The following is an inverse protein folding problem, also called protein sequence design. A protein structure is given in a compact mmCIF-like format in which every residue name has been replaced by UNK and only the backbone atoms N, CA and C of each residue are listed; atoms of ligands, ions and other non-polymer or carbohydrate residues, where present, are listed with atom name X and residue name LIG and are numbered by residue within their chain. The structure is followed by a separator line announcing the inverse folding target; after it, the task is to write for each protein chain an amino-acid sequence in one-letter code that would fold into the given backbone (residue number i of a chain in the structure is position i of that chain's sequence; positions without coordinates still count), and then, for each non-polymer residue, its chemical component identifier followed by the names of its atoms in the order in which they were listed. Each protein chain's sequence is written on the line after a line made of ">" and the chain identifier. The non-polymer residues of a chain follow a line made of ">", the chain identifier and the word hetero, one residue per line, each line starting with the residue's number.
data_IF_492614494141
#
_entry.id   IF_492614494141
#
_cell.length_a   1.000
_cell.length_b   1.000
_cell.length_c   1.000
_cell.angle_alpha   90.00
_cell.angle_beta   90.00
_cell.angle_gamma   90.00
#
_symmetry.space_group_name_H-M   'P 1'
#
loop_
_entity.id
_entity.type
_entity.pdbx_description
1 polymer ?
#
# COMPACT_ATOMS: atom_id res chain seq x y z
N UNK A 1 30.06 16.35 0.93
CA UNK A 1 28.41 15.46 0.73
C UNK A 1 29.00 14.62 2.21
N UNK A 2 27.47 14.17 2.76
CA UNK A 2 27.44 13.14 4.05
C UNK A 2 27.84 11.97 3.59
N UNK A 3 28.71 11.73 4.58
CA UNK A 3 29.16 10.65 4.40
C UNK A 3 27.87 9.23 4.77
N UNK A 4 28.30 8.47 3.61
CA UNK A 4 27.33 6.92 4.05
C UNK A 4 27.67 6.19 5.10
N UNK A 5 26.61 6.11 6.39
CA UNK A 5 26.67 5.63 7.56
C UNK A 5 25.29 4.62 7.54
N UNK A 6 25.99 3.26 7.86
CA UNK A 6 25.21 2.28 8.79
C UNK A 6 24.62 2.66 10.14
N UNK A 7 22.97 2.85 9.99
CA UNK A 7 21.85 3.10 11.12
C UNK A 7 21.39 1.76 11.35
N UNK A 8 20.85 1.40 12.25
CA UNK A 8 19.71 0.66 12.80
C UNK A 8 18.29 1.57 12.98
N UNK A 9 17.47 0.78 11.64
CA UNK A 9 16.25 1.06 11.68
C UNK A 9 15.50 0.87 13.03
N UNK A 10 13.70 1.39 13.05
CA UNK A 10 12.99 1.21 14.49
C UNK A 10 13.11 -0.45 14.60
N UNK A 11 13.24 -1.13 13.93
CA UNK A 11 13.20 -3.17 13.90
C UNK A 11 14.22 -3.57 14.26
N UNK A 12 15.38 -2.13 14.68
CA UNK A 12 17.02 -2.91 14.95
C UNK A 12 17.47 -3.51 13.94
N UNK A 13 17.32 -3.80 12.20
CA UNK A 13 18.08 -3.88 11.59
C UNK A 13 19.17 -2.79 10.38
N UNK A 14 20.54 -2.88 10.58
CA UNK A 14 21.34 -2.41 10.15
C UNK A 14 20.79 -2.00 8.73
N UNK A 15 21.05 -0.42 8.10
CA UNK A 15 20.75 0.24 6.96
C UNK A 15 21.69 0.85 6.50
N UNK A 16 21.74 1.29 5.32
CA UNK A 16 22.98 2.20 4.96
C UNK A 16 21.87 3.87 5.06
N UNK A 17 22.19 5.12 5.28
CA UNK A 17 21.90 6.09 4.98
C UNK A 17 23.08 7.12 5.23
N UNK A 18 22.64 8.13 4.18
CA UNK A 18 23.23 9.37 3.89
C UNK A 18 22.79 10.58 4.73
N UNK A 19 21.56 10.28 5.03
CA UNK A 19 20.83 11.81 5.64
C UNK A 19 20.34 11.51 7.00
N UNK A 20 20.43 12.71 7.76
CA UNK A 20 19.40 12.18 9.59
C UNK A 20 18.33 11.74 9.18
N UNK A 21 18.18 11.52 10.64
CA UNK A 21 16.65 10.72 10.66
C UNK A 21 15.55 11.89 10.75
N UNK A 22 16.01 12.78 10.76
CA UNK A 22 15.17 13.67 10.90
C UNK A 22 14.84 14.32 9.27
N UNK A 23 15.92 14.57 8.46
CA UNK A 23 15.38 14.43 7.17
C UNK A 23 14.82 13.34 6.65
N UNK A 24 14.61 12.42 7.06
CA UNK A 24 14.05 11.04 6.49
C UNK A 24 12.39 11.23 7.40
N UNK A 25 12.74 11.84 8.33
CA UNK A 25 10.84 12.18 8.65
C UNK A 25 10.28 13.53 7.37
N UNK A 26 10.93 14.01 7.91
CA UNK A 26 10.44 15.54 7.10
C UNK A 26 10.16 14.75 5.63
N UNK A 27 11.17 14.69 4.78
CA UNK A 27 10.93 13.99 3.36
C UNK A 27 9.75 13.30 3.53
N UNK A 28 9.48 12.00 4.25
CA UNK A 28 8.63 11.10 3.96
C UNK A 28 6.99 12.18 4.36
N UNK A 29 6.89 12.91 5.18
CA UNK A 29 5.78 13.78 5.73
C UNK A 29 5.53 15.08 4.69
N UNK A 30 6.61 15.67 4.03
CA UNK A 30 6.64 16.64 3.06
C UNK A 30 6.41 16.53 1.98
N UNK A 31 6.69 15.12 1.76
CA UNK A 31 5.96 14.58 0.50
C UNK A 31 4.83 14.11 0.39
N UNK A 32 3.90 13.58 1.70
CA UNK A 32 2.40 12.96 1.68
C UNK A 32 1.84 14.82 1.84
N UNK A 33 2.01 15.66 2.13
CA UNK A 33 1.70 17.01 2.13
C UNK A 33 1.76 17.48 1.13
N UNK A 34 2.97 17.61 0.06
CA UNK A 34 2.53 18.25 -1.02
C UNK A 34 1.76 17.32 -1.89
N UNK A 35 1.62 15.77 -1.84
CA UNK A 35 0.50 15.38 -3.01
C UNK A 35 -0.55 15.43 -2.50
N UNK A 36 -0.86 15.61 -1.02
CA UNK A 36 -2.51 15.90 -0.92
C UNK A 36 -3.03 17.53 -1.21
N UNK A 37 -1.79 18.07 -1.20
CA UNK A 37 -2.41 19.71 -1.45
C UNK A 37 -2.41 19.55 -2.96
N UNK A 38 -1.41 19.47 -3.63
CA UNK A 38 -1.60 19.23 -5.04
C UNK A 38 -2.74 18.75 -5.44
N UNK A 39 -3.86 18.06 -4.93
CA UNK A 39 -4.75 17.04 -4.83
C UNK A 39 -6.11 17.87 -4.58
N UNK A 40 -6.15 18.22 -3.22
CA UNK A 40 -7.15 19.14 -2.70
C UNK A 40 -7.06 20.45 -2.46
N UNK A 41 -6.06 21.08 -2.63
CA UNK A 41 -6.23 22.35 -2.72
C UNK A 41 -5.89 22.91 -3.32
N UNK A 42 -5.58 22.80 -4.53
CA UNK A 42 -5.11 23.04 -6.07
C UNK A 42 -5.89 22.35 -7.21
N UNK A 43 -5.68 20.45 -7.31
CA UNK A 43 -6.85 20.09 -8.11
C UNK A 43 -8.13 20.25 -7.90
N UNK A 44 -8.98 20.09 -6.78
CA UNK A 44 -9.92 19.95 -6.47
C UNK A 44 -10.79 21.27 -6.41
N UNK A 45 -10.35 22.60 -5.87
CA UNK A 45 -10.97 24.06 -5.70
C UNK A 45 -11.08 24.49 -7.79
N UNK A 46 -9.84 24.28 -8.37
CA UNK A 46 -9.70 24.85 -9.74
C UNK A 46 -10.14 24.11 -10.74
N UNK A 47 -9.88 22.74 -10.17
CA UNK A 47 -9.78 21.49 -11.58
C UNK A 47 -10.76 21.26 -11.52
N UNK A 48 -11.97 20.99 -9.96
CA UNK A 48 -13.32 20.21 -10.17
C UNK A 48 -14.30 21.25 -9.88
N UNK A 49 -14.17 21.88 -8.76
CA UNK A 49 -15.09 23.26 -8.85
C UNK A 49 -15.23 24.16 -9.72
N UNK A 50 -13.77 24.47 -10.00
CA UNK A 50 -14.16 25.65 -10.64
C UNK A 50 -14.15 25.09 -12.53
N UNK A 51 -13.73 24.21 -12.73
CA UNK A 51 -13.49 23.21 -13.99
C UNK A 51 -12.63 23.94 -14.83
N UNK A 52 -11.32 24.51 -14.28
CA UNK A 52 -10.29 24.68 -15.08
C UNK A 52 -9.53 23.50 -15.82
N UNK A 53 -9.71 23.01 -16.52
CA UNK A 53 -9.45 21.90 -17.21
C UNK A 53 -7.35 21.81 -16.97
N UNK A 54 -6.52 22.87 -17.91
CA UNK A 54 -4.89 22.83 -17.42
C UNK A 54 -5.00 22.94 -15.91
N UNK A 55 -5.37 22.70 -14.58
CA UNK A 55 -5.06 22.53 -13.57
C UNK A 55 -5.18 21.00 -13.12
N UNK A 56 -5.84 20.11 -13.91
CA UNK A 56 -5.44 18.61 -13.68
C UNK A 56 -4.63 18.18 -14.65
N UNK A 57 -4.18 19.06 -15.82
CA UNK A 57 -2.63 18.72 -16.79
C UNK A 57 -1.77 19.03 -15.37
N UNK A 58 -1.59 19.95 -14.86
CA UNK A 58 -0.80 20.54 -14.35
C UNK A 58 -0.19 19.65 -12.89
N UNK A 59 -1.43 19.34 -12.15
CA UNK A 59 -1.45 18.82 -11.19
C UNK A 59 -1.15 17.02 -11.59
N UNK A 60 -1.11 16.70 -12.62
CA UNK A 60 -1.00 15.26 -13.08
C UNK A 60 0.79 15.27 -13.67
N UNK A 61 0.80 16.30 -14.28
CA UNK A 61 2.62 16.41 -14.32
C UNK A 61 3.27 16.55 -13.32
N UNK A 62 2.90 17.30 -12.00
CA UNK A 62 3.88 17.61 -10.91
C UNK A 62 3.95 15.90 -10.44
N UNK A 63 3.09 15.55 -9.78
CA UNK A 63 2.52 14.06 -9.32
C UNK A 63 3.48 12.83 -10.32
N UNK A 64 3.29 12.82 -11.28
CA UNK A 64 4.45 12.19 -12.11
C UNK A 64 6.04 12.50 -12.10
N UNK A 65 6.08 13.96 -11.77
CA UNK A 65 7.98 14.13 -11.71
C UNK A 65 7.82 14.06 -10.39
N UNK A 66 7.04 14.06 -8.65
CA UNK A 66 7.34 13.73 -8.13
C UNK A 66 7.19 12.32 -8.08
N UNK A 67 6.50 11.31 -8.40
CA UNK A 67 6.88 10.02 -8.77
C UNK A 67 8.37 9.38 -9.34
N UNK A 68 8.95 10.05 -9.98
CA UNK A 68 10.25 10.03 -10.80
C UNK A 68 11.27 10.44 -9.53
N UNK A 69 10.59 11.24 -8.97
CA UNK A 69 12.27 11.95 -7.98
C UNK A 69 12.04 10.90 -6.65
N UNK A 70 10.73 10.14 -6.36
CA UNK A 70 10.71 8.98 -5.42
C UNK A 70 11.52 7.97 -6.40
N UNK A 71 11.38 7.67 -7.06
CA UNK A 71 11.67 6.12 -7.28
C UNK A 71 13.09 6.14 -8.04
N UNK A 72 13.71 7.61 -8.64
CA UNK A 72 15.18 7.25 -9.90
C UNK A 72 15.89 8.39 -8.96
N UNK A 73 15.42 9.25 -7.22
CA UNK A 73 16.08 10.29 -7.30
C UNK A 73 16.56 10.02 -5.80
N UNK A 74 15.71 9.77 -5.19
CA UNK A 74 15.66 9.45 -3.42
C UNK A 74 16.00 8.37 -2.78
N UNK A 75 16.66 6.87 -3.52
CA UNK A 75 16.91 6.07 -3.44
C UNK A 75 18.99 6.30 -3.77
N UNK A 76 19.19 7.25 -4.61
CA UNK A 76 20.10 7.97 -4.71
C UNK A 76 20.85 9.11 -3.46
N UNK A 77 20.07 9.68 -3.43
CA UNK A 77 20.52 10.87 -2.21
C UNK A 77 20.23 9.94 -0.69
N UNK A 78 19.60 9.30 -0.63
CA UNK A 78 19.95 8.10 0.65
C UNK A 78 20.80 7.27 0.75
N UNK A 79 21.73 6.83 -0.39
CA UNK A 79 21.99 5.68 -0.37
C UNK A 79 21.56 4.46 -0.33
N UNK A 80 20.04 4.34 -0.32
CA UNK A 80 19.68 3.16 -0.21
C UNK A 80 19.75 1.72 -0.70
N UNK A 81 19.95 0.79 -0.84
CA UNK A 81 19.67 -0.53 -1.13
C UNK A 81 18.44 -0.68 -2.24
N UNK A 82 18.41 -1.81 -2.94
CA UNK A 82 17.15 -2.64 -3.63
C UNK A 82 16.66 -3.43 -2.36
N UNK A 83 17.68 -4.04 -1.96
CA UNK A 83 16.90 -5.18 -0.44
C UNK A 83 16.34 -4.28 1.04
N UNK A 84 16.76 -2.50 1.10
CA UNK A 84 16.16 -2.09 1.76
C UNK A 84 14.60 -1.53 1.34
N UNK A 85 14.63 -1.16 0.12
CA UNK A 85 13.16 -1.48 -0.87
C UNK A 85 12.70 -2.58 -1.12
N UNK A 86 12.95 -4.31 0.10
CA UNK A 86 12.63 -4.53 -0.36
C UNK A 86 12.54 -5.44 -1.89
N UNK A 87 13.21 -5.22 -2.52
CA UNK A 87 13.49 -5.40 -4.13
C UNK A 87 14.81 -7.01 -3.78
N UNK A 88 14.66 -7.36 -4.90
CA UNK A 88 16.27 -8.68 -5.52
C UNK A 88 17.16 -7.34 -5.69
N UNK A 89 18.52 -8.41 -5.76
CA UNK A 89 19.69 -8.01 -6.02
C UNK A 89 19.63 -8.58 -7.00
N UNK A 90 20.36 -8.89 -8.05
CA UNK A 90 21.07 -9.96 -9.37
C UNK A 90 22.34 -10.34 -8.48
N UNK A 91 23.07 -9.65 -7.88
CA UNK A 91 23.84 -9.81 -7.40
C UNK A 91 24.25 -11.15 -6.17
N UNK A 92 22.68 -10.56 -5.23
CA UNK A 92 22.46 -11.43 -4.04
C UNK A 92 21.62 -12.82 -4.55
N UNK A 93 20.94 -12.70 -6.15
CA UNK A 93 21.10 -13.51 -6.89
C UNK A 93 21.76 -14.57 -6.80
N UNK A 94 22.83 -14.24 -8.11
CA UNK A 94 24.20 -14.87 -8.27
C UNK A 94 24.36 -15.61 -7.12
N UNK A 95 24.67 -14.78 -5.87
CA UNK A 95 25.37 -15.77 -4.79
C UNK A 95 24.78 -17.10 -4.13
N UNK A 96 23.23 -17.10 -4.21
CA UNK A 96 22.31 -17.66 -4.13
C UNK A 96 22.37 -18.68 -4.66
N UNK A 97 22.64 -18.99 -6.05
CA UNK A 97 22.76 -19.86 -7.14
C UNK A 97 24.17 -20.40 -7.01
N UNK A 98 24.97 -19.63 -6.45
CA UNK A 98 26.85 -20.28 -6.59
C UNK A 98 27.13 -20.84 -5.56
N UNK A 99 26.39 -20.61 -4.39
CA UNK A 99 27.10 -20.30 -3.00
C UNK A 99 26.42 -21.45 -1.97
N UNK A 100 25.06 -21.63 -2.47
CA UNK A 100 24.32 -22.10 -1.37
C UNK A 100 24.22 -24.17 -1.65
N UNK A 101 23.51 -24.59 -0.77
CA UNK A 101 23.53 -26.07 -0.69
C UNK A 101 22.48 -26.12 -1.86
N UNK A 102 23.06 -27.25 -2.60
CA UNK A 102 22.55 -27.63 -4.13
C UNK A 102 21.01 -28.05 -4.23
N UNK A 103 20.21 -28.62 -3.34
CA UNK A 103 18.75 -28.21 -3.89
C UNK A 103 18.48 -26.99 -3.65
N UNK A 104 19.02 -25.90 -2.63
CA UNK A 104 18.23 -24.13 -2.70
C UNK A 104 18.70 -23.88 -3.94
N UNK A 105 20.11 -24.28 -4.41
CA UNK A 105 20.27 -23.54 -5.78
C UNK A 105 19.70 -23.66 -7.18
N UNK A 106 19.23 -25.19 -6.89
CA UNK A 106 18.16 -26.08 -7.75
C UNK A 106 16.70 -25.16 -7.62
N UNK A 107 16.08 -25.34 -6.57
CA UNK A 107 15.14 -24.28 -6.49
C UNK A 107 14.94 -23.14 -6.72
N UNK A 108 16.38 -22.60 -6.37
CA UNK A 108 16.17 -21.05 -6.70
C UNK A 108 16.41 -20.79 -8.64
N UNK A 109 16.73 -21.63 -8.76
CA UNK A 109 17.03 -21.65 -10.32
C UNK A 109 16.13 -22.20 -11.38
N UNK A 110 15.41 -23.08 -10.95
CA UNK A 110 14.26 -23.68 -11.79
C UNK A 110 13.00 -22.83 -11.53
N UNK A 111 12.88 -22.46 -9.97
CA UNK A 111 11.78 -20.97 -9.86
C UNK A 111 12.15 -19.94 -10.98
N UNK A 112 13.14 -19.32 -10.82
CA UNK A 112 13.47 -18.19 -11.72
C UNK A 112 13.45 -18.31 -12.72
N UNK A 113 13.62 -19.60 -13.73
CA UNK A 113 13.74 -20.22 -15.00
C UNK A 113 12.15 -20.21 -15.61
N UNK A 114 11.72 -20.73 -14.21
CA UNK A 114 10.15 -21.06 -15.19
C UNK A 114 9.37 -19.27 -14.81
N UNK A 115 9.54 -18.69 -13.98
CA UNK A 115 8.92 -17.22 -14.01
C UNK A 115 9.38 -16.17 -15.24
N UNK A 116 10.70 -16.71 -15.33
CA UNK A 116 11.19 -15.96 -16.46
C UNK A 116 10.86 -16.45 -18.07
N UNK A 117 10.42 -17.50 -18.31
CA UNK A 117 10.12 -18.07 -19.19
C UNK A 117 8.59 -17.92 -19.06
N UNK A 118 7.48 -17.70 -18.06
CA UNK A 118 6.24 -17.86 -18.31
C UNK A 118 5.52 -16.30 -18.65
N UNK A 119 6.80 -14.93 -18.03
CA UNK A 119 6.72 -13.62 -18.36
C UNK A 119 6.69 -13.81 -19.94
N UNK A 120 7.54 -14.14 -20.17
CA UNK A 120 8.11 -13.76 -21.85
C UNK A 120 6.89 -14.36 -22.48
N UNK A 121 6.31 -16.04 -22.25
CA UNK A 121 5.44 -16.36 -23.20
C UNK A 121 4.35 -15.47 -23.19
N UNK A 122 4.10 -14.51 -21.96
CA UNK A 122 2.59 -13.81 -21.83
C UNK A 122 2.84 -12.49 -22.50
N UNK A 123 4.25 -12.20 -22.39
CA UNK A 123 4.10 -10.78 -22.94
C UNK A 123 4.19 -11.07 -24.88
N UNK A 124 4.83 -12.09 -25.21
CA UNK A 124 4.54 -12.55 -26.60
C UNK A 124 2.70 -12.38 -27.15
N UNK A 125 2.26 -13.90 -26.14
CA UNK A 125 0.87 -14.03 -26.29
C UNK A 125 -0.10 -12.85 -25.59
N UNK A 126 0.05 -11.98 -25.04
CA UNK A 126 -0.60 -10.56 -24.67
C UNK A 126 -0.16 -9.55 -25.40
N UNK A 127 0.99 -9.27 -26.15
CA UNK A 127 1.72 -8.25 -26.89
C UNK A 127 0.82 -7.07 -26.86
N UNK A 128 -0.57 -7.18 -27.72
CA UNK A 128 -1.51 -6.13 -27.42
C UNK A 128 -1.91 -5.41 -26.29
N UNK A 129 -1.90 -6.23 -25.46
CA UNK A 129 -2.03 -5.62 -23.60
C UNK A 129 -0.65 -4.64 -23.40
N UNK A 130 0.49 -5.19 -23.76
CA UNK A 130 1.75 -4.34 -23.63
C UNK A 130 1.53 -3.47 -24.45
N UNK A 131 1.47 -3.15 -25.24
CA UNK A 131 0.76 -2.26 -26.76
C UNK A 131 -0.05 -1.43 -26.29
N UNK A 132 -0.57 -1.43 -25.22
CA UNK A 132 -2.10 -0.35 -24.44
C UNK A 132 -1.20 -0.17 -23.39
N UNK A 133 -0.93 -0.63 -22.52
CA UNK A 133 -0.36 -0.28 -21.15
C UNK A 133 0.67 0.85 -21.38
N UNK A 134 1.85 1.02 -22.43
CA UNK A 134 2.66 1.21 -22.60
C UNK A 134 2.21 2.51 -23.63
N UNK A 135 1.15 3.02 -23.80
CA UNK A 135 0.33 3.51 -24.88
C UNK A 135 1.18 3.80 -26.35
N UNK A 136 2.19 2.91 -26.93
CA UNK A 136 2.59 2.26 -28.02
C UNK A 136 2.74 3.07 -29.21
N UNK A 137 0.68 2.85 -29.49
CA UNK A 137 0.39 3.44 -30.38
C UNK A 137 0.28 5.15 -30.86
N UNK A 138 0.02 5.49 -29.48
CA UNK A 138 0.19 6.79 -29.24
C UNK A 138 1.12 7.35 -29.36
N UNK A 139 2.84 6.95 -28.80
CA UNK A 139 4.02 7.30 -28.96
C UNK A 139 4.19 7.27 -30.83
N UNK A 140 4.23 6.09 -31.12
CA UNK A 140 4.47 6.21 -32.48
C UNK A 140 3.48 7.00 -33.34
N UNK A 141 2.47 7.49 -32.93
CA UNK A 141 1.65 8.65 -33.96
C UNK A 141 2.15 9.57 -33.72
N UNK A 142 2.74 10.25 -32.17
CA UNK A 142 3.26 11.52 -31.73
C UNK A 142 4.91 11.51 -32.72
N UNK A 143 5.45 10.71 -32.83
CA UNK A 143 6.43 10.63 -33.87
C UNK A 143 6.38 10.77 -35.19
N UNK A 144 5.20 10.30 -35.43
CA UNK A 144 4.63 10.58 -37.12
C UNK A 144 4.95 9.32 -37.74
N UNK A 145 4.55 8.30 -37.37
CA UNK A 145 4.96 6.57 -37.64
C UNK A 145 3.25 6.21 -37.65
N UNK A 146 3.43 5.09 -38.71
CA UNK A 146 2.11 4.79 -39.24
C UNK A 146 2.36 2.88 -38.86
N UNK A 147 2.63 3.01 -38.04
CA UNK A 147 2.71 1.49 -37.39
C UNK A 147 1.93 0.95 -36.78
N UNK A 148 1.19 -0.22 -36.70
CA UNK A 148 0.60 -0.29 -35.79
C UNK A 148 1.15 -1.47 -34.74
N UNK A 149 1.47 -0.89 -33.27
CA UNK A 149 2.60 -1.70 -32.41
C UNK A 149 1.84 -3.04 -32.35
N UNK A 150 0.56 -3.01 -32.77
CA UNK A 150 -0.16 -4.70 -32.19
C UNK A 150 0.42 -5.73 -33.13
N UNK A 151 0.92 -5.19 -34.58
CA UNK A 151 1.26 -6.34 -35.54
C UNK A 151 2.77 -6.49 -35.52
N UNK A 152 3.18 -6.51 -34.69
CA UNK A 152 4.54 -6.16 -34.45
C UNK A 152 4.75 -8.04 -34.03
N UNK A 153 4.55 -9.05 -33.68
CA UNK A 153 4.52 -9.55 -33.29
C UNK A 153 4.72 -10.89 -34.83
N UNK A 154 3.73 -10.27 -36.03
CA UNK A 154 3.88 -11.04 -37.03
C UNK A 154 4.64 -10.45 -37.87
N UNK A 155 5.88 -9.58 -37.71
CA UNK A 155 6.32 -8.54 -38.45
C UNK A 155 7.70 -8.97 -38.50
N UNK A 156 8.60 -9.35 -39.63
CA UNK A 156 10.42 -9.37 -39.49
C UNK A 156 10.78 -7.72 -39.43
N UNK A 157 11.91 -7.20 -38.63
CA UNK A 157 12.52 -7.17 -37.43
C UNK A 157 11.20 -7.32 -36.05
N UNK A 158 10.08 -6.52 -36.33
CA UNK A 158 8.86 -7.06 -34.96
C UNK A 158 9.26 -7.42 -34.11
N UNK A 159 9.06 -8.99 -34.16
CA UNK A 159 9.12 -10.00 -33.66
C UNK A 159 10.45 -9.78 -32.48
N UNK A 160 11.97 -9.48 -33.19
CA UNK A 160 12.81 -9.51 -32.22
C UNK A 160 12.85 -8.59 -31.23
N UNK A 161 12.00 -7.30 -31.36
CA UNK A 161 11.38 -6.24 -30.63
C UNK A 161 10.57 -6.36 -29.30
N UNK A 162 9.59 -7.03 -29.85
CA UNK A 162 9.11 -8.17 -29.28
C UNK A 162 9.13 -9.02 -28.15
N UNK A 163 10.30 -9.80 -28.52
CA UNK A 163 11.21 -10.86 -28.01
C UNK A 163 12.04 -9.84 -27.02
N UNK A 164 12.81 -8.85 -27.54
CA UNK A 164 13.57 -7.68 -26.40
C UNK A 164 13.29 -7.43 -25.68
N UNK A 165 11.92 -6.94 -25.48
CA UNK A 165 11.08 -6.48 -24.37
C UNK A 165 10.77 -7.21 -23.37
N UNK A 166 10.33 -8.50 -24.04
CA UNK A 166 9.81 -9.55 -23.02
C UNK A 166 10.87 -9.83 -21.97
N UNK A 167 12.24 -10.19 -22.48
CA UNK A 167 13.48 -10.61 -21.78
C UNK A 167 13.67 -9.57 -21.00
N UNK A 168 13.97 -7.93 -21.34
CA UNK A 168 14.10 -7.15 -20.36
C UNK A 168 12.83 -7.14 -19.09
N UNK A 169 11.80 -6.66 -19.39
CA UNK A 169 10.71 -6.87 -18.60
C UNK A 169 11.04 -8.23 -17.58
N UNK A 170 11.17 -9.44 -18.51
CA UNK A 170 11.29 -10.16 -17.33
C UNK A 170 12.21 -10.52 -16.65
N UNK A 171 13.35 -10.44 -16.97
CA UNK A 171 14.73 -9.81 -16.16
C UNK A 171 14.83 -9.08 -14.90
N UNK A 172 13.96 -7.99 -15.39
CA UNK A 172 13.70 -6.70 -14.24
C UNK A 172 13.23 -7.50 -12.89
N UNK A 173 11.56 -8.63 -13.58
CA UNK A 173 11.26 -8.94 -12.39
C UNK A 173 11.57 -10.13 -11.84
N UNK A 174 12.46 -10.75 -12.75
CA UNK A 174 12.89 -12.27 -11.71
C UNK A 174 14.16 -12.19 -11.59
N UNK A 175 14.81 -11.08 -11.59
CA UNK A 175 16.39 -11.04 -10.86
C UNK A 175 16.71 -9.61 -10.20
N UNK A 176 15.94 -8.89 -10.46
CA UNK A 176 15.61 -7.44 -9.53
C UNK A 176 14.67 -7.12 -8.79
N UNK A 177 13.43 -7.49 -9.05
CA UNK A 177 11.93 -7.34 -8.17
C UNK A 177 11.69 -8.58 -7.23
N UNK A 178 12.34 -9.75 -7.43
CA UNK A 178 12.38 -10.78 -6.28
C UNK A 178 13.22 -11.26 -5.58
N UNK A 179 13.36 -11.27 -4.00
CA UNK A 179 13.96 -11.23 -3.08
C UNK A 179 14.18 -12.92 -2.77
N UNK A 180 14.94 -13.84 -3.84
CA UNK A 180 14.94 -15.29 -3.32
C UNK A 180 15.07 -16.00 -1.84
N UNK A 181 16.03 -14.92 -1.32
CA UNK A 181 16.81 -14.89 0.41
C UNK A 181 15.77 -15.23 1.12
N UNK A 182 14.70 -14.06 1.09
CA UNK A 182 13.61 -14.26 2.09
C UNK A 182 12.38 -14.65 1.54
N UNK A 183 11.63 -15.07 0.65
CA UNK A 183 10.56 -15.15 0.08
C UNK A 183 9.45 -15.85 0.54
N UNK A 184 10.04 -17.28 1.19
CA UNK A 184 9.47 -17.63 2.02
C UNK A 184 9.22 -17.81 3.09
N UNK A 185 10.13 -17.13 3.79
CA UNK A 185 9.54 -16.41 5.33
C UNK A 185 9.33 -15.60 5.11
N UNK A 186 9.14 -13.79 4.29
CA UNK A 186 7.89 -13.16 4.09
C UNK A 186 6.78 -13.37 3.85
N UNK A 187 6.68 -14.26 2.67
CA UNK A 187 5.04 -15.13 2.22
C UNK A 187 4.55 -15.59 3.57
N UNK A 188 5.43 -16.57 4.03
CA UNK A 188 4.86 -17.16 5.68
C UNK A 188 4.50 -16.24 6.29
N UNK A 189 5.00 -15.39 7.24
CA UNK A 189 4.72 -14.44 7.95
C UNK A 189 3.77 -13.74 7.39
N UNK A 190 3.64 -13.36 6.17
CA UNK A 190 2.24 -12.23 5.47
C UNK A 190 1.18 -12.82 5.42
N UNK A 191 1.28 -14.74 4.94
CA UNK A 191 -0.02 -15.33 5.14
C UNK A 191 -1.00 -15.35 6.70
N UNK A 192 0.14 -15.90 7.41
CA UNK A 192 0.09 -15.38 8.95
C UNK A 192 -1.23 -14.95 9.31
N UNK A 193 -0.75 -13.47 8.64
CA UNK A 193 -1.13 -12.37 9.23
C UNK A 193 -2.77 -11.95 8.15
N UNK A 194 -2.60 -12.42 6.79
CA UNK A 194 -3.65 -12.20 5.92
C UNK A 194 -4.35 -13.02 6.42
N UNK A 195 -4.28 -14.38 7.13
CA UNK A 195 -5.28 -15.38 7.17
C UNK A 195 -6.60 -14.73 8.41
N UNK A 196 -6.26 -14.40 8.92
CA UNK A 196 -7.26 -13.51 9.97
C UNK A 196 -8.00 -12.54 9.66
N UNK A 197 -7.02 -11.24 8.81
CA UNK A 197 -7.97 -10.35 8.02
C UNK A 197 -9.13 -10.69 7.17
N UNK A 198 -8.41 -12.19 5.97
CA UNK A 198 -9.35 -12.51 5.36
C UNK A 198 -10.72 -13.34 5.78
N UNK A 199 -10.52 -13.59 6.58
CA UNK A 199 -11.62 -14.44 7.74
C UNK A 199 -12.51 -12.73 8.30
N UNK A 200 -11.83 -11.79 8.58
CA UNK A 200 -12.58 -11.33 9.23
C UNK A 200 -13.48 -10.18 7.95
N UNK A 201 -12.80 -9.91 6.69
CA UNK A 201 -13.63 -9.53 5.65
C UNK A 201 -14.66 -10.25 5.33
N UNK A 202 -14.43 -11.49 5.31
CA UNK A 202 -15.80 -12.88 5.09
C UNK A 202 -16.48 -13.06 5.90
N UNK A 203 -16.49 -13.29 6.85
CA UNK A 203 -17.19 -12.61 8.12
C UNK A 203 -18.39 -11.70 8.31
N UNK A 204 -17.56 -10.65 7.87
CA UNK A 204 -18.09 -9.03 8.16
C UNK A 204 -19.24 -8.81 6.67
N UNK A 205 -18.82 -9.51 5.24
CA UNK A 205 -19.89 -9.97 4.53
C UNK A 205 -21.00 -10.61 4.39
N UNK A 206 -20.63 -11.60 5.33
CA UNK A 206 -21.85 -12.38 5.91
C UNK A 206 -22.59 -11.81 6.43
N UNK A 207 -21.77 -11.52 7.88
CA UNK A 207 -23.19 -10.77 8.54
C UNK A 207 -23.71 -9.39 8.25
N UNK A 208 -23.20 -8.47 6.90
CA UNK A 208 -24.09 -7.86 6.39
C UNK A 208 -25.01 -8.07 5.72
N UNK A 209 -24.54 -9.02 4.46
CA UNK A 209 -25.82 -9.66 3.81
C UNK A 209 -26.38 -10.84 3.76
N UNK A 210 -26.15 -11.23 4.79
CA UNK A 210 -26.32 -13.25 5.05
C UNK A 210 -25.52 -13.55 3.61
N UNK A 211 -25.74 -14.71 2.99
CA UNK A 211 -26.05 -15.60 1.89
C UNK A 211 -25.78 -15.20 0.59
N UNK A 212 -26.66 -13.98 0.44
CA UNK A 212 -26.53 -13.02 -0.53
C UNK A 212 -25.23 -12.12 -0.80
N UNK A 213 -24.32 -12.51 0.02
CA UNK A 213 -23.14 -11.93 -0.26
C UNK A 213 -22.21 -12.58 -1.19
N UNK A 214 -22.33 -14.02 -1.34
CA UNK A 214 -21.65 -14.83 -2.37
C UNK A 214 -22.30 -15.50 -3.37
N UNK A 215 -23.83 -15.36 -3.41
CA UNK A 215 -24.59 -15.69 -4.81
C UNK A 215 -23.60 -15.24 -6.10
N UNK A 216 -22.65 -13.87 -6.52
CA UNK A 216 -21.81 -13.90 -7.01
C UNK A 216 -20.15 -14.22 -7.22
N UNK A 217 -20.58 -14.87 -6.10
CA UNK A 217 -18.90 -15.36 -6.24
C UNK A 217 -18.17 -16.21 -6.91
N UNK A 218 -17.27 -16.08 -7.64
CA UNK A 218 -16.64 -17.06 -8.59
C UNK A 218 -15.52 -17.34 -8.25
N UNK A 219 -15.28 -18.40 -7.62
CA UNK A 219 -13.84 -18.53 -7.61
C UNK A 219 -12.41 -18.52 -8.87
N UNK A 220 -12.82 -18.90 -9.30
CA UNK A 220 -12.44 -18.77 -11.01
C UNK A 220 -12.17 -17.05 -11.23
N UNK A 221 -12.87 -16.41 -10.92
CA UNK A 221 -12.71 -14.95 -11.43
C UNK A 221 -12.05 -13.80 -10.22
N UNK A 222 -12.14 -14.58 -8.81
CA UNK A 222 -11.71 -14.47 -7.62
C UNK A 222 -9.72 -14.57 -7.81
N UNK A 223 -9.43 -15.95 -8.32
CA UNK A 223 -8.29 -15.81 -8.17
C UNK A 223 -7.48 -15.56 -9.46
N UNK A 224 -8.18 -15.37 -10.17
CA UNK A 224 -7.53 -14.51 -11.59
C UNK A 224 -7.36 -13.08 -11.07
N UNK A 225 -8.45 -12.56 -10.16
CA UNK A 225 -8.16 -11.10 -9.60
C UNK A 225 -6.88 -11.28 -8.95
N UNK A 226 -6.65 -12.10 -7.84
CA UNK A 226 -5.60 -12.53 -7.23
C UNK A 226 -4.26 -11.90 -7.38
N UNK A 227 -4.27 -12.88 -8.83
CA UNK A 227 -3.00 -12.79 -9.31
C UNK A 227 -2.51 -11.47 -10.39
N UNK A 228 -3.68 -10.96 -10.66
CA UNK A 228 -3.70 -9.98 -11.50
C UNK A 228 -3.42 -8.62 -10.81
N UNK A 229 -4.00 -8.42 -9.49
CA UNK A 229 -3.42 -7.52 -8.72
C UNK A 229 -1.97 -7.98 -7.49
N UNK A 230 -1.51 -9.09 -7.96
CA UNK A 230 0.13 -9.04 -7.67
C UNK A 230 0.73 -8.07 -8.60
N UNK A 231 0.92 -7.53 -9.26
CA UNK A 231 1.02 -6.07 -10.07
C UNK A 231 1.02 -5.30 -9.67
N UNK A 232 -0.38 -5.03 -9.77
CA UNK A 232 -0.85 -3.61 -9.13
C UNK A 232 -0.28 -3.54 -7.85
N UNK A 233 -0.78 -4.77 -6.99
CA UNK A 233 0.21 -4.49 -5.54
C UNK A 233 1.34 -3.91 -5.05
N UNK A 234 2.19 -4.79 -5.90
CA UNK A 234 3.17 -4.47 -6.41
C UNK A 234 3.93 -2.85 -5.88
N UNK A 235 3.12 -2.64 -7.09
CA UNK A 235 3.64 -1.19 -7.58
C UNK A 235 2.89 -0.21 -6.74
N UNK A 236 2.08 0.05 -6.36
CA UNK A 236 1.85 0.26 -4.64
C UNK A 236 2.50 0.04 -3.97
N UNK A 237 2.88 -1.23 -3.27
CA UNK A 237 3.92 -1.07 -2.06
C UNK A 237 5.49 -0.42 -2.46
N UNK A 238 5.65 -0.70 -3.61
CA UNK A 238 6.91 -0.32 -3.96
C UNK A 238 6.58 1.57 -3.29
N UNK A 239 5.47 1.92 -3.50
CA UNK A 239 5.70 3.71 -2.82
C UNK A 239 5.01 3.58 -1.44
N UNK A 240 4.17 2.40 -0.92
CA UNK A 240 3.74 2.64 0.63
C UNK A 240 4.87 1.93 1.93
N UNK A 241 4.74 0.61 1.21
CA UNK A 241 5.98 -0.22 2.54
C UNK A 241 7.16 0.32 1.62
N UNK A 242 7.78 0.79 0.87
CA UNK A 242 9.21 0.53 -0.16
C UNK A 242 9.64 2.22 0.24
N UNK A 243 9.37 3.20 -0.44
CA UNK A 243 9.74 4.46 -0.54
C UNK A 243 9.11 5.13 1.36
N UNK A 244 7.87 4.93 1.42
CA UNK A 244 7.38 5.88 2.73
C UNK A 244 7.81 5.15 3.74
N UNK A 245 7.50 3.97 3.80
CA UNK A 245 8.35 2.50 5.28
C UNK A 245 9.22 2.65 5.15
N UNK A 246 10.55 2.69 4.10
CA UNK A 246 12.12 3.52 4.04
C UNK A 246 12.25 4.60 4.46
N UNK A 247 12.01 5.73 4.66
CA UNK A 247 11.69 7.01 4.76
C UNK A 247 11.37 6.76 6.56
N UNK A 248 10.27 6.60 7.06
CA UNK A 248 9.67 6.33 8.14
C UNK A 248 10.76 5.56 9.14
N UNK A 249 10.72 4.17 8.41
CA UNK A 249 11.64 3.76 9.64
C UNK A 249 12.99 3.96 9.65
N UNK A 250 13.50 4.54 8.65
CA UNK A 250 14.85 4.85 9.21
C UNK A 250 14.81 6.45 9.97
N UNK A 251 13.57 6.62 9.88
CA UNK A 251 13.67 8.17 10.73
C UNK A 251 13.30 8.06 12.10
N UNK A 252 12.92 6.81 12.54
CA UNK A 252 13.53 6.57 14.21
C UNK A 252 13.99 5.32 14.73
N UNK A 253 15.07 5.59 15.60
CA UNK A 253 15.74 4.46 16.28
C UNK A 253 15.10 3.41 16.69
N UNK A 254 15.64 2.21 17.42
CA UNK A 254 15.31 0.92 17.88
C UNK A 254 14.86 1.89 19.57
N UNK A 255 13.96 1.34 20.38
CA UNK A 255 13.66 1.77 21.56
C UNK A 255 13.65 1.05 22.53
N UNK A 256 14.73 2.23 23.15
CA UNK A 256 15.90 1.54 24.80
C UNK A 256 14.46 1.56 25.65
N UNK A 257 13.07 2.07 25.67
CA UNK A 257 12.33 2.41 26.60
C UNK A 257 11.97 0.82 27.18
N UNK A 258 12.10 0.41 28.22
CA UNK A 258 11.37 -0.94 28.83
C UNK A 258 9.93 -1.15 28.51
N UNK A 259 9.28 -0.17 28.74
CA UNK A 259 7.70 -0.25 28.24
C UNK A 259 7.19 -0.04 26.94
N UNK A 260 8.33 -0.22 25.89
CA UNK A 260 7.91 -0.37 24.75
C UNK A 260 7.09 -1.43 24.28
N UNK A 261 7.41 -2.41 25.32
CA UNK A 261 6.33 -3.81 24.87
C UNK A 261 5.85 -4.18 26.19
N UNK A 262 4.57 -4.68 25.97
CA UNK A 262 3.53 -4.35 26.73
C UNK A 262 3.13 -6.81 26.90
N UNK A 263 4.12 -7.19 28.30
CA UNK A 263 3.84 -8.51 28.48
C UNK A 263 2.88 -9.43 29.51
N UNK A 264 2.74 -10.56 29.60
CA UNK A 264 2.17 -11.00 30.68
C UNK A 264 0.44 -10.97 30.44
N UNK A 265 -0.36 -10.94 31.49
CA UNK A 265 -1.44 -10.59 31.48
C UNK A 265 -2.57 -9.11 31.12
N UNK A 266 -1.29 -8.43 30.91
CA UNK A 266 -1.52 -7.02 30.71
C UNK A 266 -1.55 -6.40 29.41
N UNK A 267 -0.71 -7.38 28.40
CA UNK A 267 -0.64 -7.73 27.31
C UNK A 267 -2.58 -7.84 26.46
N UNK A 268 -2.96 -9.00 27.14
CA UNK A 268 -4.62 -9.34 26.87
C UNK A 268 -5.32 -8.34 27.31
N UNK A 269 -5.42 -7.64 28.18
CA UNK A 269 -6.43 -6.39 28.82
C UNK A 269 -5.93 -5.10 27.68
N UNK A 270 -4.83 -4.74 27.37
CA UNK A 270 -4.43 -3.98 26.33
C UNK A 270 -4.73 -4.08 25.03
N UNK A 271 -4.91 -5.41 24.51
CA UNK A 271 -5.28 -6.22 23.30
C UNK A 271 -6.72 -5.50 23.19
N UNK A 272 -7.47 -6.36 24.43
CA UNK A 272 -9.15 -6.22 23.93
C UNK A 272 -9.41 -4.53 24.42
N UNK A 273 -8.88 -3.87 25.12
CA UNK A 273 -9.09 -2.36 25.67
C UNK A 273 -9.41 -1.81 23.75
N UNK A 274 -8.18 -1.69 23.31
CA UNK A 274 -7.95 -1.42 21.71
C UNK A 274 -9.12 -1.96 20.99
N UNK A 275 -9.72 -2.85 21.07
CA UNK A 275 -10.47 -3.86 20.48
C UNK A 275 -11.64 -3.17 20.41
N UNK A 276 -12.09 -2.99 22.09
CA UNK A 276 -13.24 -2.66 22.69
C UNK A 276 -13.66 -0.74 22.17
N UNK A 277 -12.57 -0.08 22.13
CA UNK A 277 -12.35 1.08 22.04
C UNK A 277 -12.24 1.58 20.52
N UNK A 278 -11.98 0.72 19.54
CA UNK A 278 -12.36 0.68 17.67
C UNK A 278 -13.90 0.46 17.88
N UNK A 279 -14.56 -0.58 18.30
CA UNK A 279 -16.06 -0.55 17.93
C UNK A 279 -16.40 0.59 18.40
N UNK A 280 -16.42 0.92 19.65
CA UNK A 280 -17.14 1.99 20.20
C UNK A 280 -16.94 3.50 19.70
N UNK A 281 -15.82 3.75 18.82
CA UNK A 281 -15.29 4.52 18.37
C UNK A 281 -15.44 5.13 16.83
N UNK A 282 -16.13 3.46 16.51
CA UNK A 282 -16.42 3.62 14.75
C UNK A 282 -18.18 3.75 15.14
N UNK A 283 -18.73 3.14 16.07
CA UNK A 283 -20.24 3.35 16.37
C UNK A 283 -20.73 4.30 16.46
N UNK A 284 -19.32 5.70 17.82
CA UNK A 284 -19.92 6.60 18.39
C UNK A 284 -19.90 7.90 16.59
N UNK A 285 -18.92 7.61 15.84
CA UNK A 285 -18.40 8.61 14.61
C UNK A 285 -19.29 8.17 13.79
N UNK A 286 -19.92 6.50 13.66
CA UNK A 286 -20.47 6.90 12.60
C UNK A 286 -22.31 7.28 12.98
N UNK A 287 -22.52 7.16 13.89
CA UNK A 287 -23.60 7.81 15.02
C UNK A 287 -23.75 9.06 14.70
N UNK A 288 -22.91 9.96 14.83
CA UNK A 288 -22.60 11.61 14.94
C UNK A 288 -22.51 11.44 13.45
N UNK A 289 -22.26 11.18 12.75
CA UNK A 289 -21.75 11.51 11.27
C UNK A 289 -23.53 11.32 10.70
N UNK A 290 -24.49 9.88 10.50
CA UNK A 290 -25.25 10.09 10.65
C UNK A 290 -26.42 11.39 11.00
N UNK A 291 -26.16 11.21 12.13
CA UNK A 291 -27.07 12.69 13.19
C UNK A 291 -26.91 14.31 12.82
N UNK A 292 -25.55 14.23 12.60
CA UNK A 292 -25.50 15.81 11.84
C UNK A 292 -26.07 15.88 9.86
N UNK A 293 -25.88 14.46 9.73
CA UNK A 293 -26.63 14.30 8.37
C UNK A 293 -27.46 14.34 8.01
N UNK A 294 -28.31 14.09 8.72
CA UNK A 294 -29.65 12.86 8.46
C UNK A 294 -30.64 13.45 9.46
N UNK A 295 -30.41 13.99 10.69
CA UNK A 295 -30.95 14.81 12.17
C UNK A 295 -30.93 13.28 12.96
N UNK A 296 -31.09 13.70 14.21
CA UNK A 296 -30.84 12.41 15.41
C UNK A 296 -32.09 11.31 14.91
N UNK A 297 -33.23 11.52 14.54
CA UNK A 297 -34.22 10.53 13.93
C UNK A 297 -34.11 9.84 13.01
N UNK A 298 -33.01 10.06 12.50
CA UNK A 298 -32.14 9.39 11.27
C UNK A 298 -31.96 7.50 11.38
N UNK A 299 -32.14 7.19 12.58
CA UNK A 299 -32.02 5.82 13.20
C UNK A 299 -32.80 5.70 14.27
N UNK A 300 -34.30 5.02 13.81
CA UNK A 300 -35.37 5.83 13.94
C UNK A 300 -35.70 4.72 15.17
N UNK A 301 -35.24 3.22 15.05
CA UNK A 301 -35.44 2.21 16.06
C UNK A 301 -34.49 1.90 16.75
N UNK A 302 -34.44 1.08 18.00
CA UNK A 302 -33.39 0.07 19.08
C UNK A 302 -33.00 -0.60 18.12
N UNK A 303 -33.88 -1.79 17.31
CA UNK A 303 -33.64 -2.85 16.13
C UNK A 303 -32.31 -2.49 15.08
N UNK A 304 -32.60 -1.41 14.61
CA UNK A 304 -31.84 -0.71 13.70
C UNK A 304 -30.40 -0.39 14.39
N UNK A 305 -30.27 0.45 15.26
CA UNK A 305 -29.36 1.01 15.74
C UNK A 305 -28.48 -0.33 16.53
N UNK A 306 -29.05 -1.30 17.16
CA UNK A 306 -28.80 -2.56 17.53
C UNK A 306 -27.89 -3.31 16.52
N UNK A 307 -28.52 -3.43 14.79
CA UNK A 307 -27.89 -3.96 14.01
C UNK A 307 -26.69 -3.20 13.47
N UNK A 308 -27.00 -1.57 13.38
CA UNK A 308 -25.44 -0.53 13.06
C UNK A 308 -24.49 -1.04 13.78
N UNK A 309 -24.75 -1.09 15.73
CA UNK A 309 -23.46 -1.41 16.72
C UNK A 309 -23.13 -2.82 15.99
N UNK A 310 -23.74 -3.52 15.84
CA UNK A 310 -23.65 -4.99 15.98
C UNK A 310 -22.54 -5.62 14.43
N UNK A 311 -22.90 -4.63 13.41
CA UNK A 311 -22.22 -4.70 12.02
C UNK A 311 -20.88 -3.87 11.96
N UNK A 312 -20.66 -2.61 12.88
CA UNK A 312 -19.62 -2.48 13.06
C UNK A 312 -18.73 -3.06 13.97
N UNK A 313 -18.95 -3.48 15.24
CA UNK A 313 -18.43 -4.11 16.08
C UNK A 313 -18.00 -5.54 15.65
N UNK A 314 -18.53 -6.30 14.45
CA UNK A 314 -18.02 -7.15 14.20
C UNK A 314 -16.63 -7.15 13.23
N UNK A 315 -16.76 -5.66 12.23
CA UNK A 315 -15.36 -5.34 12.12
C UNK A 315 -14.71 -4.96 12.82
N UNK A 316 -14.64 -3.80 13.39
CA UNK A 316 -13.61 -2.73 13.49
C UNK A 316 -13.08 -3.36 15.12
N UNK A 317 -13.93 -4.06 16.23
CA UNK A 317 -13.20 -5.19 17.14
C UNK A 317 -12.32 -5.86 16.88
N UNK A 318 -11.90 -7.08 15.95
CA UNK A 318 -11.28 -7.78 15.63
C UNK A 318 -9.88 -6.91 15.02
N UNK A 319 -10.42 -5.89 14.14
CA UNK A 319 -9.20 -5.22 13.60
C UNK A 319 -8.44 -4.14 14.35
N UNK A 320 -9.00 -3.78 16.02
CA UNK A 320 -8.73 -3.02 16.71
C UNK A 320 -7.42 -4.03 18.00
N UNK A 321 -8.12 -5.23 17.56
CA UNK A 321 -7.45 -6.57 19.03
C UNK A 321 -5.85 -6.77 17.76
N UNK A 322 -5.64 -6.95 16.58
CA UNK A 322 -4.84 -7.05 15.58
C UNK A 322 -3.92 -5.92 15.94
N UNK A 323 -4.59 -4.62 15.53
CA UNK A 323 -3.59 -3.62 16.25
C UNK A 323 -2.90 -3.37 17.52
N UNK A 324 -3.66 -3.66 18.48
CA UNK A 324 -3.28 -4.20 19.69
C UNK A 324 -2.24 -4.94 19.96
N UNK A 325 -2.28 -6.31 19.71
CA UNK A 325 -1.22 -7.08 19.23
C UNK A 325 -0.11 -6.89 19.35
N UNK A 326 0.09 -5.95 17.81
CA UNK A 326 1.27 -5.15 16.87
C UNK A 326 1.75 -4.05 18.25
N UNK A 327 0.97 -3.42 18.64
CA UNK A 327 1.25 -2.55 19.64
C UNK A 327 1.82 -2.98 20.63
N UNK A 328 1.29 -4.07 21.58
CA UNK A 328 1.96 -4.64 23.08
C UNK A 328 3.10 -5.27 22.50
N UNK A 329 3.36 -5.40 21.10
CA UNK A 329 4.75 -6.45 20.87
C UNK A 329 5.88 -5.02 20.48
N UNK A 330 5.62 -4.03 20.04
CA UNK A 330 6.62 -3.31 19.60
C UNK A 330 6.11 -1.46 19.99
N UNK A 331 5.65 -1.17 20.40
CA UNK A 331 5.04 0.85 20.48
C UNK A 331 5.63 1.34 19.47
N UNK A 332 7.07 1.48 19.55
CA UNK A 332 7.38 2.19 18.53
C UNK A 332 7.57 2.31 17.26
N UNK A 333 7.45 0.75 16.66
CA UNK A 333 7.31 0.31 15.49
C UNK A 333 5.80 0.55 14.68
N UNK A 334 4.94 0.31 15.82
CA UNK A 334 3.79 0.54 15.83
C UNK A 334 3.24 1.97 14.98
N UNK A 335 3.75 2.74 15.99
CA UNK A 335 3.60 4.05 15.13
C UNK A 335 4.72 4.29 14.10
N UNK A 336 5.44 4.15 13.70
CA UNK A 336 6.14 3.98 12.28
C UNK A 336 5.25 3.54 11.31
N UNK A 337 4.60 2.15 11.34
CA UNK A 337 3.39 1.44 11.09
C UNK A 337 2.14 2.33 10.54
N UNK A 338 1.78 3.04 11.48
CA UNK A 338 0.35 3.45 11.88
C UNK A 338 1.02 4.97 10.95
N UNK A 339 2.08 5.90 11.21
CA UNK A 339 2.04 6.53 10.18
C UNK A 339 2.45 6.66 8.79
N UNK A 340 3.24 5.49 8.08
CA UNK A 340 3.29 4.81 6.77
C UNK A 340 2.27 4.72 6.30
N UNK A 341 1.63 3.87 7.46
CA UNK A 341 -0.06 3.29 6.19
C UNK A 341 -0.75 4.50 6.42
N UNK A 342 -1.03 5.46 7.11
CA UNK A 342 -1.27 6.30 6.85
C UNK A 342 -1.24 7.39 5.40
N UNK A 343 -0.37 7.35 5.00
CA UNK A 343 0.25 7.48 3.55
C UNK A 343 -0.83 6.96 2.61
N UNK A 344 -0.81 5.61 2.69
CA UNK A 344 -1.70 4.99 1.80
C UNK A 344 -3.04 5.23 1.84
N UNK A 345 -3.35 4.96 3.45
CA UNK A 345 -5.33 5.12 3.36
C UNK A 345 -5.30 6.35 2.93
N UNK A 346 -4.63 7.93 3.32
CA UNK A 346 -5.31 8.99 2.73
C UNK A 346 -4.95 9.28 1.56
N UNK A 347 -4.05 8.68 0.60
CA UNK A 347 -4.28 8.92 -1.00
C UNK A 347 -5.63 8.48 -1.64
N UNK A 348 -6.72 8.11 -0.74
CA UNK A 348 -7.74 7.87 -0.95
C UNK A 348 -8.97 7.93 -0.77
N UNK A 349 -8.69 9.70 -0.19
CA UNK A 349 -9.64 9.80 1.01
C UNK A 349 -11.21 10.09 0.39
N UNK A 350 -11.27 10.59 -1.08
CA UNK A 350 -12.13 10.20 -1.82
C UNK A 350 -13.41 9.41 -1.24
N UNK A 351 -12.86 7.77 -0.75
CA UNK A 351 -13.56 6.76 -0.15
C UNK A 351 -12.79 6.38 0.73
N UNK A 352 -13.65 6.94 1.58
CA UNK A 352 -13.64 6.31 3.09
C UNK A 352 -13.43 5.01 4.03
N UNK A 353 -14.56 4.39 3.34
CA UNK A 353 -14.04 2.82 3.25
C UNK A 353 -12.82 2.29 2.47
N UNK A 354 -12.37 2.76 1.47
CA UNK A 354 -11.07 2.30 1.17
C UNK A 354 -9.90 2.69 1.97
N UNK A 355 -9.80 3.90 2.55
CA UNK A 355 -9.23 4.28 3.68
C UNK A 355 -9.02 3.47 4.76
N UNK A 356 -10.02 3.55 5.16
CA UNK A 356 -10.01 2.79 6.76
C UNK A 356 -9.37 1.45 5.94
N UNK A 357 -10.05 0.38 5.20
CA UNK A 357 -9.37 -0.94 4.49
C UNK A 357 -7.75 -0.74 4.32
N UNK A 358 -7.18 0.34 3.26
CA UNK A 358 -6.00 0.56 3.14
C UNK A 358 -4.99 0.79 4.30
N UNK A 359 -5.80 1.81 5.06
CA UNK A 359 -5.04 1.86 6.53
C UNK A 359 -4.84 1.14 7.55
N UNK A 360 -5.64 0.47 7.78
CA UNK A 360 -5.70 -0.89 8.56
C UNK A 360 -4.68 -2.06 8.20
N UNK A 361 -4.75 -2.40 6.84
CA UNK A 361 -4.21 -3.56 6.24
C UNK A 361 -2.56 -2.81 6.35
N UNK A 362 -2.50 -1.43 5.65
CA UNK A 362 -1.01 -1.23 5.49
C UNK A 362 -0.66 -0.92 6.51
N UNK A 363 -1.07 -0.70 8.23
CA UNK A 363 -0.32 -0.42 9.21
C UNK A 363 0.59 -2.02 9.18
N UNK A 364 -0.23 -3.71 8.92
CA UNK A 364 -0.38 -4.85 9.13
C UNK A 364 1.24 -4.90 8.19
N UNK A 365 1.06 -4.67 7.26
CA UNK A 365 2.26 -4.81 6.17
C UNK A 365 2.96 -4.06 5.90
N UNK A 366 3.09 -3.42 6.39
CA UNK A 366 4.19 -2.37 6.39
C UNK A 366 4.76 -2.14 8.10
N UNK A 367 4.01 -3.07 8.96
CA UNK A 367 5.00 -3.13 11.03
C UNK A 367 5.66 -4.44 10.29
N UNK A 368 5.13 -5.47 9.76
CA UNK A 368 5.82 -6.79 9.03
C UNK A 368 7.37 -6.19 8.41
N UNK A 369 6.69 -5.65 7.33
CA UNK A 369 7.74 -5.09 6.09
C UNK A 369 9.16 -4.16 6.94
N UNK A 370 9.62 -3.85 7.79
CA UNK A 370 10.16 -3.32 8.41
C UNK A 370 11.04 -4.15 8.92
N UNK A 371 10.99 -5.49 9.07
CA UNK A 371 12.05 -6.67 9.52
C UNK A 371 12.73 -6.96 7.83
N UNK A 372 14.45 -7.06 7.98
CA UNK A 372 14.56 -7.71 6.61
C UNK A 372 14.18 -8.96 6.60
N UNK A 373 14.21 -9.69 7.10
CA UNK A 373 13.54 -11.34 7.06
C UNK A 373 12.00 -11.45 6.62
N UNK A 374 11.84 -10.39 6.53
CA UNK A 374 10.19 -9.93 5.68
C UNK A 374 9.89 -9.46 4.99
N UNK A 375 11.07 -9.09 4.45
CA UNK A 375 11.10 -6.81 3.58
C UNK A 375 11.04 -7.71 2.44
N UNK A 376 9.72 -8.27 1.74
CA UNK A 376 9.99 -8.52 -0.05
C UNK A 376 8.77 -8.28 -0.79
N UNK A 377 8.80 -7.20 -1.65
CA UNK A 377 7.60 -6.54 -2.35
C UNK A 377 6.69 -7.92 -3.11
N UNK A 378 7.03 -8.45 -3.56
CA UNK A 378 6.64 -9.68 -4.31
C UNK A 378 5.80 -10.22 -3.59
N UNK A 379 6.19 -10.66 -2.19
CA UNK A 379 5.36 -11.56 -1.29
C UNK A 379 4.46 -10.54 -1.10
N UNK A 380 4.48 -9.28 -0.49
CA UNK A 380 3.69 -8.07 -0.34
C UNK A 380 2.67 -8.02 -1.30
N UNK A 381 2.98 -7.92 -2.36
CA UNK A 381 2.01 -8.17 -3.85
C UNK A 381 0.86 -8.80 -3.65
N UNK A 382 1.16 -10.19 -3.54
CA UNK A 382 0.77 -11.59 -3.41
C UNK A 382 -0.27 -10.82 -2.38
N UNK A 383 -0.01 -10.26 -1.13
CA UNK A 383 -1.47 -10.40 -0.06
C UNK A 383 -2.11 -9.27 -0.46
N UNK A 384 -1.21 -8.32 -0.80
CA UNK A 384 -2.44 -7.15 -1.41
C UNK A 384 -3.29 -7.57 -1.98
N UNK A 385 -2.88 -8.14 -3.41
CA UNK A 385 -3.64 -9.45 -4.02
C UNK A 385 -4.41 -10.07 -3.82
N UNK A 386 -4.45 -10.86 -2.57
CA UNK A 386 -5.49 -11.50 -1.92
C UNK A 386 -6.41 -10.91 -1.07
N UNK A 387 -6.11 -9.96 -0.38
CA UNK A 387 -6.79 -8.63 0.79
C UNK A 387 -7.51 -8.23 -0.75
N UNK A 388 -7.15 -7.34 -0.98
CA UNK A 388 -7.50 -6.12 -2.28
C UNK A 388 -8.67 -7.01 -2.84
N UNK A 389 -8.43 -7.86 -3.85
CA UNK A 389 -9.76 -8.79 -4.68
C UNK A 389 -10.72 -9.38 -4.07
N UNK A 390 -10.04 -9.76 -2.50
CA UNK A 390 -11.26 -10.10 -1.82
C UNK A 390 -12.21 -8.99 -1.44
N UNK A 391 -11.77 -8.12 -1.24
CA UNK A 391 -12.46 -6.97 -0.30
C UNK A 391 -12.94 -6.01 -1.71
N UNK A 392 -12.67 -6.41 -2.81
CA UNK A 392 -13.61 -5.73 -3.98
C UNK A 392 -14.18 -6.69 -4.40
N UNK A 393 -14.46 -8.06 -4.16
CA UNK A 393 -15.70 -9.18 -4.52
C UNK A 393 -16.62 -9.19 -3.66
N UNK A 394 -16.55 -8.44 -2.32
CA UNK A 394 -17.35 -8.62 -1.31
C UNK A 394 -17.88 -6.67 -0.98
N UNK A 395 -17.37 -6.06 -1.30
CA UNK A 395 -17.45 -4.31 -0.81
C UNK A 395 -17.68 -3.66 -1.42
N UNK A 396 -17.38 -3.79 -2.95
CA UNK A 396 -17.24 -2.88 -4.70
C UNK A 396 -18.68 -2.73 -5.25
N UNK A 397 -18.75 -1.50 -5.83
CA UNK A 397 -19.91 -0.57 -5.98
C UNK A 397 -20.67 -1.56 -7.01
N UNK A 398 -22.11 -1.90 -7.02
CA UNK A 398 -23.12 -2.47 -7.84
C UNK A 398 -23.69 -4.08 -7.47
N UNK A 399 -24.16 -3.84 -6.85
CA UNK A 399 -25.35 -5.05 -6.40
C UNK A 399 -24.66 -5.71 -5.09
N UNK A 400 -22.95 -5.44 -5.01
CA UNK A 400 -22.30 -6.44 -4.56
C UNK A 400 -21.83 -5.66 -3.24
N UNK A 401 -22.12 -3.90 -3.06
CA UNK A 401 -21.81 -3.27 -2.01
C UNK A 401 -23.32 -3.58 -0.85
N UNK A 402 -22.64 -3.88 0.47
CA UNK A 402 -23.36 -3.99 1.54
C UNK A 402 -23.64 -2.65 1.93
N UNK A 403 -23.45 -2.41 3.32
CA UNK A 403 -23.33 -1.16 4.16
C UNK A 403 -21.96 -0.23 3.97
N UNK A 404 -20.91 -1.11 3.93
CA UNK A 404 -19.47 -0.79 3.06
C UNK A 404 -19.76 -0.62 1.82
N UNK A 405 -19.39 0.49 1.26
CA UNK A 405 -18.98 0.81 -0.28
C UNK A 405 -18.03 1.25 -0.05
N UNK A 406 -17.21 0.73 -0.95
CA UNK A 406 -15.24 0.40 -1.30
C UNK A 406 -15.37 0.96 -2.25
N UNK A 407 -15.10 2.49 -2.76
CA UNK A 407 -15.00 2.60 -4.42
C UNK A 407 -13.45 2.42 -4.45
N UNK A 408 -12.67 2.19 -5.76
CA UNK A 408 -11.40 1.91 -6.23
C UNK A 408 -10.78 3.46 -6.60
N UNK A 409 -10.74 4.61 -6.04
CA UNK A 409 -10.73 6.18 -6.92
C UNK A 409 -9.16 6.14 -6.24
N UNK A 410 -8.87 6.91 -6.49
CA UNK A 410 -7.50 8.28 -6.33
C UNK A 410 -8.03 9.47 -6.90
N UNK A 411 -8.20 10.38 -5.88
CA UNK A 411 -7.47 11.60 -6.35
C UNK A 411 -9.27 12.17 -6.43
N UNK A 412 -9.35 13.72 -6.53
CA UNK A 412 -10.32 14.62 -6.31
C UNK A 412 -11.38 14.87 -7.93
N UNK A 413 -10.89 14.25 -8.99
CA UNK A 413 -12.06 14.03 -9.74
C UNK A 413 -12.59 13.06 -10.04
N UNK A 414 -12.52 11.94 -8.74
CA UNK A 414 -13.46 11.11 -8.72
C UNK A 414 -15.37 11.43 -7.64
N UNK A 415 -15.23 12.66 -6.99
CA UNK A 415 -15.78 12.60 -6.59
C UNK A 415 -17.22 13.15 -7.04
N UNK A 416 -17.88 12.19 -6.80
CA UNK A 416 -19.67 12.31 -7.79
C UNK A 416 -20.64 13.96 -7.52
N UNK A 417 -20.52 14.19 -6.25
CA UNK A 417 -21.21 15.82 -5.57
C UNK A 417 -19.99 16.25 -5.07
N UNK A 418 -19.11 17.20 -6.04
CA UNK A 418 -18.12 18.48 -5.73
C UNK A 418 -18.81 19.46 -4.77
N UNK A 419 -18.67 19.53 -3.75
CA UNK A 419 -18.52 20.83 -3.13
C UNK A 419 -17.73 20.72 -1.86
N UNK A 420 -17.66 22.73 -1.79
CA UNK A 420 -16.63 23.30 -1.13
C UNK A 420 -16.39 22.59 0.89
N UNK A 421 -17.52 21.78 1.21
CA UNK A 421 -17.15 21.02 2.28
C UNK A 421 -16.67 19.69 1.84
N UNK A 422 -16.48 19.25 0.93
CA UNK A 422 -15.19 18.01 1.08
C UNK A 422 -14.04 18.58 1.18
N UNK A 423 -13.79 19.65 0.82
CA UNK A 423 -12.60 19.78 1.51
C UNK A 423 -12.14 19.70 3.46
N UNK A 424 -12.73 19.79 3.97
CA UNK A 424 -12.95 20.31 5.58
C UNK A 424 -12.25 19.20 5.89
N UNK A 425 -12.29 17.57 5.35
CA UNK A 425 -11.15 16.28 5.70
C UNK A 425 -9.55 16.32 5.40
N UNK A 426 -9.69 16.92 3.83
CA UNK A 426 -8.18 16.85 3.48
C UNK A 426 -7.30 18.13 4.25
N UNK A 427 -7.78 18.93 4.58
CA UNK A 427 -7.50 20.55 5.13
C UNK A 427 -6.99 19.88 6.53
N UNK A 428 -7.78 19.31 7.67
CA UNK A 428 -7.61 18.80 8.85
C UNK A 428 -6.70 17.48 8.55
N UNK A 429 -6.38 16.93 7.67
CA UNK A 429 -5.16 15.68 7.36
C UNK A 429 -4.22 16.32 7.05
N UNK A 430 -4.05 18.04 6.22
CA UNK A 430 -2.82 18.40 5.93
C UNK A 430 -2.41 18.90 7.53
N UNK A 431 -3.48 19.69 8.16
CA UNK A 431 -3.03 20.49 9.62
C UNK A 431 -2.12 19.30 10.32
N UNK A 432 -2.98 17.53 10.66
CA UNK A 432 -2.25 16.78 11.37
C UNK A 432 -1.20 16.54 11.14
N UNK A 433 -0.53 16.45 9.46
CA UNK A 433 0.63 16.70 9.00
C UNK A 433 1.34 17.40 9.69
N UNK A 434 1.46 18.62 9.23
CA UNK A 434 2.06 20.06 9.98
C UNK A 434 2.61 19.45 11.08
N UNK A 435 1.37 19.10 12.14
CA UNK A 435 1.74 18.53 13.23
C UNK A 435 2.64 17.11 14.01
N UNK A 436 2.59 16.76 12.78
CA UNK A 436 3.74 15.79 12.99
C UNK A 436 4.84 16.05 12.92
N UNK A 437 5.14 16.84 11.88
CA UNK A 437 6.23 17.62 11.67
C UNK A 437 7.02 18.12 12.94
N UNK A 438 6.08 19.04 13.81
CA UNK A 438 6.21 20.01 14.39
C UNK A 438 6.56 19.21 16.02
N UNK A 439 5.78 18.24 15.93
CA UNK A 439 6.05 17.23 17.50
C UNK A 439 7.11 16.19 17.23
N UNK A 440 7.24 15.44 16.01
CA UNK A 440 8.72 15.27 15.79
C UNK A 440 9.92 16.32 16.30
N UNK A 441 10.00 17.17 15.47
CA UNK A 441 11.09 18.38 15.79
C UNK A 441 11.43 18.73 17.33
N UNK A 442 10.20 18.93 17.66
CA UNK A 442 10.04 19.21 19.24
C UNK A 442 10.62 18.29 20.10
N UNK A 443 9.93 17.04 19.62
CA UNK A 443 9.61 15.64 20.98
C UNK A 443 10.66 14.49 20.96
N UNK A 444 10.91 14.22 19.74
CA UNK A 444 11.75 12.86 19.09
C UNK A 444 13.22 13.21 19.20
N UNK A 445 13.91 11.90 19.87
CA UNK A 445 15.42 12.59 20.16
C UNK A 445 16.04 12.80 18.88
N UNK A 446 15.60 11.70 17.98
CA UNK A 446 16.18 11.75 16.75
C UNK A 446 16.73 12.74 15.83
N UNK A 447 15.38 14.00 16.11
CA UNK A 447 15.51 15.01 15.83
C UNK A 447 16.32 15.87 15.92
N UNK A 448 17.04 15.83 17.17
CA UNK A 448 18.59 15.93 18.03
C UNK A 448 19.99 15.33 17.23
N UNK A 449 19.70 14.35 16.29
CA UNK A 449 21.11 13.59 15.63
C UNK A 449 21.26 14.16 14.77
N UNK A 450 22.47 14.63 14.70
CA UNK A 450 23.49 15.43 13.58
C UNK A 450 23.70 15.26 12.34
#
# INVERSE_FOLDING_TARGET
>A
MPQVRTILNVAGDPERERLSRKENFIEAISVMIIILSLLWIVAYPFGVIIGIKPVNTLVNLLLILGGAYLLLVAPFVHADTATSWGLGNPYQYWKLITTGPGWRRAVVLISSLIVFLLLNILNYTQWHHVVRFFSMNAIARAFGLKIDMNTLPSQFPGIIFVIFTGIVLSSLITFCAIRYDNFLSAFKTAMIVSIPLLTVIIISAFVQRGWKAFENFSLATWAIGVLGYVFWGFVQQLLFSSYFGTRLRKAFAPSDNPKNVVVGNEKWKKIISIGLLWAVGAIAFASSAISIAYGIDAIPDAKTWLRLAFWLTVFFFPMGMIYGYFYCKDKKRMLVATLSASCFGLIHIDSYGLVSATWILGIVLVYVFMEDKNRNLVALGFIHGLLGSTLQNFFSKGGKAGVLNIDYSVGPWNVEQPTWGTMIIPVIVIILYLISIWAYLTYAPEAKEA
#
